data_IF_881198190611
#
_entry.id   IF_881198190611
#
_cell.length_a   1.000
_cell.length_b   1.000
_cell.length_c   1.000
_cell.angle_alpha   90.00
_cell.angle_beta   90.00
_cell.angle_gamma   90.00
#
_symmetry.space_group_name_H-M   'P 1'
#
loop_
_entity.id
_entity.type
_entity.pdbx_description
1 polymer ?
#
# COMPACT_ATOMS: atom_id res chain seq x y z
N UNK A 1 0.00 -4.85 -14.28
CA UNK A 1 0.63 -4.52 -12.86
C UNK A 1 0.68 -3.18 -12.57
N UNK A 2 -0.54 -2.81 -12.23
CA UNK A 2 -0.57 -0.99 -11.25
C UNK A 2 -0.13 -0.99 -10.18
N UNK A 3 0.76 -0.58 -9.55
CA UNK A 3 1.09 -0.17 -8.53
C UNK A 3 0.06 1.15 -7.99
N UNK A 4 -0.94 -0.25 -7.66
CA UNK A 4 -1.66 0.82 -6.64
C UNK A 4 -1.71 1.07 -5.03
N UNK A 5 -1.95 2.43 -5.10
CA UNK A 5 -1.32 3.03 -3.66
C UNK A 5 -2.97 3.87 -3.29
N UNK A 6 -3.25 3.34 -1.99
CA UNK A 6 -4.12 4.10 -1.21
C UNK A 6 -4.15 5.10 -0.06
N UNK A 7 -4.99 5.86 -0.56
CA UNK A 7 -4.96 7.22 0.54
C UNK A 7 -5.52 7.02 1.66
N UNK A 8 -4.71 7.04 2.24
CA UNK A 8 -4.54 7.23 4.18
C UNK A 8 -4.83 7.85 4.67
N UNK A 9 -4.93 9.43 4.37
CA UNK A 9 -5.20 10.49 4.67
C UNK A 9 -4.39 11.83 4.78
N UNK A 10 -5.06 12.50 5.01
CA UNK A 10 -4.03 14.04 4.77
C UNK A 10 -3.59 14.39 6.33
N UNK A 11 -2.33 15.10 6.32
CA UNK A 11 -1.55 15.28 7.56
C UNK A 11 -1.12 16.43 7.30
N UNK A 12 -1.06 16.88 8.33
CA UNK A 12 -0.60 18.69 8.21
C UNK A 12 0.77 18.80 7.81
N UNK A 13 1.69 17.98 7.74
CA UNK A 13 3.45 17.94 7.01
C UNK A 13 3.61 16.27 7.31
N UNK A 14 5.22 16.57 6.26
CA UNK A 14 5.29 15.35 5.73
C UNK A 14 6.08 15.04 6.84
N UNK A 15 6.51 15.81 7.77
CA UNK A 15 7.30 14.61 9.56
C UNK A 15 5.59 13.48 10.06
N UNK A 16 4.61 14.79 9.68
CA UNK A 16 3.49 13.86 10.55
C UNK A 16 3.43 12.52 10.10
N UNK A 17 3.04 12.98 8.69
CA UNK A 17 2.93 11.23 7.52
C UNK A 17 4.30 10.46 8.18
N UNK A 18 5.72 11.12 7.92
CA UNK A 18 6.27 9.85 8.26
C UNK A 18 6.18 9.33 9.55
N UNK A 19 6.17 9.84 10.89
CA UNK A 19 5.73 8.98 11.78
C UNK A 19 4.40 8.67 12.14
N UNK A 20 3.48 8.66 11.29
CA UNK A 20 2.28 7.73 11.10
C UNK A 20 3.34 6.49 10.17
N UNK A 21 3.72 6.48 9.38
CA UNK A 21 4.24 5.87 8.60
C UNK A 21 5.30 4.63 9.75
N UNK A 22 6.32 5.32 9.89
CA UNK A 22 7.23 4.37 11.55
C UNK A 22 6.31 3.61 12.14
N UNK A 23 5.10 4.18 12.59
CA UNK A 23 4.33 3.75 13.56
C UNK A 23 3.67 2.52 13.37
N UNK A 24 3.18 2.80 11.71
CA UNK A 24 2.36 1.42 11.12
C UNK A 24 3.37 0.57 10.74
N UNK A 25 4.51 0.74 11.02
CA UNK A 25 5.78 -0.36 10.35
C UNK A 25 5.81 -0.19 8.69
N UNK A 26 5.41 0.43 8.31
CA UNK A 26 5.68 0.90 6.56
C UNK A 26 6.67 1.29 6.23
N UNK A 27 7.23 0.82 5.22
CA UNK A 27 8.72 1.35 4.64
C UNK A 27 8.69 2.31 4.01
N UNK A 28 9.33 3.96 4.25
CA UNK A 28 9.39 4.65 3.70
C UNK A 28 9.11 5.06 2.15
N UNK A 29 9.93 3.61 1.14
CA UNK A 29 9.79 3.59 -0.22
C UNK A 29 8.38 2.95 -0.61
N UNK A 30 7.97 2.71 0.25
CA UNK A 30 5.96 2.62 0.06
C UNK A 30 5.19 3.57 0.80
N UNK A 31 5.94 4.76 0.83
CA UNK A 31 4.85 5.86 1.25
C UNK A 31 4.91 6.77 0.13
N UNK A 32 3.99 7.11 -0.19
CA UNK A 32 4.36 8.85 -1.08
C UNK A 32 3.54 9.94 -0.26
N UNK A 33 4.07 10.67 -0.28
CA UNK A 33 3.82 11.64 0.30
C UNK A 33 3.68 13.26 -0.51
N UNK A 34 2.21 13.41 -0.87
CA UNK A 34 1.56 14.83 -2.18
C UNK A 34 1.02 15.75 -1.33
N UNK A 35 2.22 16.79 -2.01
CA UNK A 35 1.68 18.25 -1.24
C UNK A 35 0.36 18.80 -1.75
N UNK A 36 -0.50 19.25 -0.70
CA UNK A 36 -1.97 19.33 -1.59
C UNK A 36 -2.66 20.34 -0.39
N UNK A 37 -2.95 21.81 -1.42
CA UNK A 37 -2.82 22.88 -0.43
C UNK A 37 -2.23 23.52 0.78
N UNK A 38 -3.04 23.55 1.58
CA UNK A 38 -2.18 23.76 2.93
C UNK A 38 -1.46 23.00 3.72
N UNK A 39 -1.37 21.27 3.17
CA UNK A 39 -1.28 20.26 4.27
C UNK A 39 -0.86 19.08 3.15
N UNK A 40 -0.53 18.09 3.67
CA UNK A 40 0.25 16.59 2.70
C UNK A 40 -0.78 15.54 2.80
N UNK A 41 -0.86 15.01 1.98
CA UNK A 41 -1.75 13.87 1.31
C UNK A 41 -0.83 12.63 1.42
N UNK A 42 -1.29 11.47 1.84
CA UNK A 42 0.01 10.36 2.64
C UNK A 42 -0.94 9.23 1.68
N UNK A 43 -0.18 8.68 1.39
CA UNK A 43 -0.61 7.82 -0.16
C UNK A 43 0.25 6.63 0.42
N UNK A 44 0.14 5.69 0.78
CA UNK A 44 0.56 3.96 0.91
C UNK A 44 0.57 3.05 0.23
N UNK A 45 1.40 2.12 -0.49
CA UNK A 45 1.47 1.14 -1.47
C UNK A 45 0.56 -0.09 -0.73
N UNK A 46 -0.44 -0.09 -1.66
CA UNK A 46 -1.52 -1.25 -1.05
C UNK A 46 -0.51 -2.48 -0.45
N UNK A 47 0.48 -3.33 -1.45
CA UNK A 47 1.52 -4.21 -1.42
C UNK A 47 1.95 -4.28 0.20
N UNK A 48 2.51 -2.86 0.70
CA UNK A 48 2.78 -2.78 2.03
C UNK A 48 1.82 -2.63 2.92
N UNK A 49 0.89 -2.31 2.99
CA UNK A 49 -0.58 -2.79 3.65
C UNK A 49 -0.84 -3.82 3.79
N UNK A 50 -0.07 -5.23 3.13
CA UNK A 50 -0.50 -6.43 2.72
C UNK A 50 -0.90 -6.87 1.62
N UNK A 51 0.13 -7.75 1.54
CA UNK A 51 -0.20 -8.92 0.35
C UNK A 51 -1.38 -9.77 0.36
N UNK A 52 -2.34 -9.12 1.17
CA UNK A 52 -3.77 -9.61 1.66
C UNK A 52 -4.46 -9.71 0.27
N UNK A 53 -4.38 -9.20 -0.45
CA UNK A 53 -4.77 -9.09 -1.92
C UNK A 53 -3.87 -10.34 -2.94
N UNK A 54 -2.67 -10.55 -2.50
CA UNK A 54 -1.92 -11.32 -3.48
C UNK A 54 -2.38 -12.92 -3.44
N UNK A 55 -2.52 -12.92 -2.24
CA UNK A 55 -3.14 -14.55 -1.26
C UNK A 55 -4.63 -14.74 -1.64
N UNK A 56 -4.84 -14.24 -2.75
CA UNK A 56 -6.75 -13.95 -2.95
C UNK A 56 -6.53 -14.25 -4.81
N UNK A 57 -5.80 -14.41 -5.51
CA UNK A 57 -5.44 -14.53 -6.72
C UNK A 57 -4.72 -15.51 -7.46
N UNK A 58 -4.38 -16.44 -6.37
CA UNK A 58 -3.71 -17.93 -7.05
C UNK A 58 -4.50 -19.42 -6.41
N UNK A 59 -5.98 -19.07 -6.29
CA UNK A 59 -6.67 -20.54 -6.01
C UNK A 59 -7.55 -20.19 -7.46
N UNK A 60 -7.00 -19.55 -8.57
CA UNK A 60 -8.07 -19.85 -10.02
C UNK A 60 -6.95 -20.11 -11.35
N UNK A 61 -5.42 -20.56 -10.98
CA UNK A 61 -4.78 -20.83 -11.76
C UNK A 61 -3.71 -21.73 -11.36
N UNK A 62 -3.93 -23.30 -11.49
CA UNK A 62 -2.89 -23.79 -11.41
C UNK A 62 -4.05 -25.21 -11.23
N UNK A 63 -3.86 -26.02 -12.69
CA UNK A 63 -3.55 -26.89 -13.15
C UNK A 63 -5.05 -28.02 -13.30
N UNK A 64 -5.67 -27.52 -14.49
CA UNK A 64 -6.35 -29.05 -15.10
C UNK A 64 -5.33 -30.07 -15.50
N UNK A 65 -4.65 -31.14 -14.22
CA UNK A 65 -3.83 -32.05 -14.98
C UNK A 65 -4.13 -32.90 -13.71
N UNK A 66 -5.13 -33.30 -14.36
CA UNK A 66 -5.76 -34.95 -13.22
C UNK A 66 -6.01 -36.17 -14.22
N UNK A 67 -5.02 -36.78 -14.50
CA UNK A 67 -4.58 -38.25 -14.42
C UNK A 67 -4.16 -39.00 -13.30
N UNK A 68 -5.47 -39.61 -12.77
CA UNK A 68 -4.97 -40.61 -11.99
C UNK A 68 -6.40 -40.84 -11.44
#
# INVERSE_FOLDING_TARGET
MTWQFDEMGEFGSEADADRWAKRNNIAPQDVRITRKGEGVELEVRRSALGDSGSRHNDRRDGRRDGFF
#
